data_IF_931503455921
#
_entry.id   IF_931503455921
#
_cell.length_a   1.000
_cell.length_b   1.000
_cell.length_c   1.000
_cell.angle_alpha   90.00
_cell.angle_beta   90.00
_cell.angle_gamma   90.00
#
_symmetry.space_group_name_H-M   'P 1'
#
loop_
_entity.id
_entity.type
_entity.pdbx_description
1 polymer ?
#
# COMPACT_ATOMS: atom_id res chain seq x y z
N UNK A 1 7.04 29.41 -15.59
CA UNK A 1 7.45 27.99 -15.29
C UNK A 1 5.82 27.57 -15.56
N UNK A 2 6.13 26.35 -16.29
CA UNK A 2 4.51 25.56 -16.03
C UNK A 2 4.61 25.06 -14.84
N UNK A 3 3.74 24.92 -13.92
CA UNK A 3 4.01 24.03 -12.71
C UNK A 3 2.81 23.17 -13.19
N UNK A 4 3.86 22.15 -13.54
CA UNK A 4 3.20 21.03 -14.10
C UNK A 4 2.34 20.23 -12.80
N UNK A 5 1.41 20.11 -12.97
CA UNK A 5 0.27 19.40 -11.48
C UNK A 5 0.06 17.81 -12.25
N UNK A 6 1.65 17.17 -12.28
CA UNK A 6 1.59 15.59 -12.31
C UNK A 6 0.92 14.97 -11.32
N UNK A 7 0.17 13.94 -11.92
CA UNK A 7 -0.04 12.49 -11.06
C UNK A 7 0.82 11.31 -11.47
N UNK A 8 1.78 10.68 -10.40
CA UNK A 8 2.98 10.00 -11.32
C UNK A 8 2.45 8.71 -10.54
N UNK A 9 2.48 7.14 -11.23
CA UNK A 9 2.72 6.07 -10.19
C UNK A 9 3.51 5.58 -11.24
N UNK A 10 4.36 4.87 -9.71
CA UNK A 10 5.66 4.03 -10.26
C UNK A 10 5.56 2.85 -10.11
N UNK A 11 5.84 2.06 -11.03
CA UNK A 11 6.07 0.41 -10.76
C UNK A 11 7.73 0.18 -10.39
N UNK A 12 8.23 -0.33 -9.29
CA UNK A 12 9.43 -0.65 -8.50
C UNK A 12 9.81 -2.38 -8.92
N UNK A 13 9.71 -2.86 -10.01
CA UNK A 13 9.79 -4.25 -10.28
C UNK A 13 11.23 -4.44 -10.32
N UNK A 14 11.86 -5.86 -10.81
CA UNK A 14 12.74 -5.85 -10.91
C UNK A 14 13.51 -5.78 -12.11
N UNK A 15 12.71 -6.15 -13.55
CA UNK A 15 12.75 -6.18 -14.52
C UNK A 15 12.53 -5.11 -15.60
N UNK A 16 11.27 -4.42 -15.72
CA UNK A 16 11.32 -3.46 -16.60
C UNK A 16 10.60 -2.69 -15.94
N UNK A 17 10.95 -1.92 -14.93
CA UNK A 17 10.27 -0.76 -13.79
C UNK A 17 9.27 0.19 -15.21
N UNK A 18 8.59 0.82 -14.36
CA UNK A 18 7.73 1.46 -15.38
C UNK A 18 7.17 3.07 -14.71
N UNK A 19 6.90 3.88 -15.68
CA UNK A 19 6.08 5.01 -14.72
C UNK A 19 4.91 4.97 -15.66
N UNK A 20 3.87 5.65 -15.05
CA UNK A 20 2.61 6.18 -15.66
C UNK A 20 2.32 7.69 -15.17
N UNK A 21 1.82 8.77 -16.22
CA UNK A 21 1.68 9.57 -15.04
C UNK A 21 0.52 10.38 -16.08
N UNK A 22 -0.64 11.22 -14.80
CA UNK A 22 -1.65 12.01 -15.63
C UNK A 22 -1.58 13.05 -15.55
N UNK A 23 -1.75 14.05 -16.37
CA UNK A 23 -1.74 15.73 -16.30
C UNK A 23 -3.01 15.82 -16.48
N UNK A 24 -3.11 16.64 -14.68
CA UNK A 24 -4.66 17.38 -14.61
C UNK A 24 -5.14 18.48 -15.38
N UNK A 25 -4.21 19.36 -16.41
CA UNK A 25 -4.44 20.25 -16.42
C UNK A 25 -5.22 19.73 -18.15
N UNK A 26 -4.67 18.80 -18.77
CA UNK A 26 -4.63 18.24 -19.91
C UNK A 26 -6.04 17.03 -19.90
N UNK A 27 -6.05 16.77 -18.61
CA UNK A 27 -6.70 14.72 -18.61
C UNK A 27 -6.54 14.35 -19.44
N UNK A 28 -5.05 13.93 -19.80
CA UNK A 28 -4.58 12.82 -20.47
C UNK A 28 -3.29 12.13 -19.59
N UNK A 29 -3.53 10.64 -19.92
CA UNK A 29 -2.45 10.00 -19.18
C UNK A 29 -1.32 9.40 -20.45
N UNK A 30 0.05 8.96 -19.77
CA UNK A 30 0.98 8.41 -20.63
C UNK A 30 1.68 7.38 -19.85
N UNK A 31 2.39 6.66 -20.75
CA UNK A 31 3.58 5.83 -19.72
C UNK A 31 4.66 6.22 -20.83
N UNK A 32 5.87 6.20 -19.29
CA UNK A 32 7.09 5.96 -20.05
C UNK A 32 8.17 4.59 -18.78
N UNK A 33 8.79 4.45 -19.94
CA UNK A 33 10.24 3.46 -18.92
C UNK A 33 10.79 4.40 -18.11
N UNK A 34 10.96 3.65 -16.94
CA UNK A 34 11.79 4.80 -16.45
C UNK A 34 13.58 4.40 -16.68
N UNK A 35 14.15 5.90 -17.32
CA UNK A 35 15.34 5.58 -17.91
C UNK A 35 16.48 6.90 -17.14
N UNK A 36 17.55 6.17 -16.80
CA UNK A 36 18.52 7.47 -16.72
C UNK A 36 19.67 7.56 -17.65
N UNK A 37 19.31 8.91 -18.45
CA UNK A 37 20.00 9.15 -20.09
C UNK A 37 19.40 8.46 -20.95
N UNK A 38 19.87 7.62 -21.37
CA UNK A 38 19.64 6.86 -22.41
C UNK A 38 19.37 4.68 -22.08
N UNK A 39 20.47 4.64 -20.73
CA UNK A 39 19.81 3.28 -19.98
C UNK A 39 18.60 3.43 -19.41
N UNK A 40 17.84 2.08 -19.57
CA UNK A 40 16.99 1.68 -18.58
C UNK A 40 17.41 1.43 -17.36
N UNK A 41 16.89 2.08 -16.34
CA UNK A 41 16.86 1.67 -14.60
C UNK A 41 16.75 0.75 -13.85
N UNK A 42 17.35 -0.50 -13.11
CA UNK A 42 17.31 -1.14 -13.11
C UNK A 42 16.82 -1.15 -11.19
N UNK A 43 15.87 -1.86 -10.78
CA UNK A 43 16.25 -2.06 -9.23
C UNK A 43 16.05 -3.22 -8.29
N UNK A 44 16.47 -3.83 -9.34
CA UNK A 44 17.61 -5.50 -9.19
C UNK A 44 17.57 -5.62 -7.83
N UNK A 45 18.74 -4.44 -7.49
CA UNK A 45 20.23 -4.75 -6.38
C UNK A 45 19.23 -3.98 -5.35
N UNK A 46 18.52 -3.08 -5.32
CA UNK A 46 17.99 -2.28 -4.20
C UNK A 46 16.85 -3.64 -3.53
N UNK A 47 15.78 -4.05 -4.23
CA UNK A 47 15.38 -4.80 -4.06
C UNK A 47 15.60 -6.29 -3.39
N UNK A 48 16.54 -7.30 -4.25
CA UNK A 48 17.41 -8.09 -3.52
C UNK A 48 18.13 -7.19 -2.12
N UNK A 49 18.70 -6.82 -2.16
CA UNK A 49 19.02 -5.89 -0.66
C UNK A 49 17.93 -5.83 0.06
N UNK A 50 16.76 -5.28 -0.05
CA UNK A 50 15.54 -4.92 1.29
C UNK A 50 14.96 -6.74 1.55
N UNK A 51 15.18 -7.38 0.51
CA UNK A 51 14.85 -8.89 0.49
C UNK A 51 15.77 -9.42 1.62
N UNK A 52 17.16 -9.55 1.36
CA UNK A 52 17.96 -9.98 2.22
C UNK A 52 17.65 -9.49 4.12
N UNK A 53 17.26 -8.45 3.78
CA UNK A 53 17.00 -7.53 5.32
C UNK A 53 15.64 -8.54 6.34
N UNK A 54 15.10 -8.94 5.00
CA UNK A 54 14.24 -9.64 6.07
C UNK A 54 14.42 -11.34 6.40
N UNK A 55 15.39 -12.14 5.84
CA UNK A 55 16.15 -12.74 6.47
C UNK A 55 17.12 -13.19 7.22
N UNK A 56 18.04 -11.80 7.71
CA UNK A 56 19.03 -12.17 8.46
C UNK A 56 18.86 -10.86 9.77
N UNK A 57 17.54 -10.61 10.27
CA UNK A 57 17.81 -9.90 11.72
C UNK A 57 17.88 -11.07 12.70
N UNK A 58 18.78 -12.00 13.01
CA UNK A 58 18.97 -11.71 14.74
C UNK A 58 20.04 -11.31 15.30
N UNK A 59 20.87 -10.91 14.65
CA UNK A 59 22.24 -10.03 14.91
C UNK A 59 22.75 -8.65 14.34
N UNK A 60 21.79 -8.00 13.61
CA UNK A 60 22.79 -6.65 13.18
C UNK A 60 21.97 -5.52 13.99
N UNK A 61 22.80 -5.13 14.32
CA UNK A 61 22.70 -3.60 15.15
C UNK A 61 21.48 -2.52 14.74
N UNK A 62 20.64 -1.75 14.89
CA UNK A 62 19.24 -1.00 14.60
C UNK A 62 19.75 0.12 14.11
N UNK A 63 21.27 0.64 14.47
CA UNK A 63 21.57 1.92 13.75
C UNK A 63 22.84 1.06 12.68
N UNK A 64 23.15 0.30 12.16
CA UNK A 64 23.72 -0.15 11.00
C UNK A 64 22.60 -0.56 9.59
N UNK A 65 21.66 -0.84 10.29
CA UNK A 65 20.61 -1.22 9.17
C UNK A 65 19.91 0.16 8.92
N UNK A 66 19.19 1.33 9.72
CA UNK A 66 18.88 2.17 10.17
C UNK A 66 20.19 3.24 8.59
N UNK A 67 21.23 3.11 9.05
CA UNK A 67 22.00 3.64 8.01
C UNK A 67 22.52 3.30 6.02
N UNK A 68 22.42 1.76 6.07
CA UNK A 68 22.08 1.04 5.21
C UNK A 68 20.53 1.78 4.30
N UNK A 69 19.71 1.78 5.08
CA UNK A 69 18.20 2.20 4.42
C UNK A 69 18.22 3.37 3.71
N UNK A 70 18.85 4.26 4.64
CA UNK A 70 19.53 5.76 3.87
C UNK A 70 20.41 5.74 3.07
N UNK A 71 21.45 4.60 2.90
CA UNK A 71 21.92 4.75 1.55
C UNK A 71 21.00 4.18 0.36
N UNK A 72 20.37 3.53 0.42
CA UNK A 72 19.36 2.84 -0.60
C UNK A 72 18.64 3.78 -0.86
N UNK A 73 18.06 4.60 0.02
CA UNK A 73 17.37 5.54 -0.14
C UNK A 73 17.69 6.78 -1.04
N UNK A 74 18.80 6.51 -0.72
CA UNK A 74 19.97 8.11 -1.39
C UNK A 74 19.89 7.53 -3.02
N UNK A 75 20.39 6.34 -2.76
CA UNK A 75 20.69 5.86 -4.54
C UNK A 75 19.36 5.61 -5.36
N UNK A 76 18.01 5.24 -4.77
CA UNK A 76 16.57 5.31 -5.30
C UNK A 76 16.15 6.42 -5.63
N UNK A 77 16.41 7.61 -4.88
CA UNK A 77 15.83 8.68 -5.10
C UNK A 77 16.52 9.31 -6.72
N UNK A 78 17.93 9.28 -6.23
CA UNK A 78 18.81 9.54 -7.40
C UNK A 78 18.41 9.40 -9.17
N UNK A 79 17.99 7.49 -8.84
CA UNK A 79 17.75 7.01 -9.81
C UNK A 79 16.27 7.71 -10.24
N UNK A 80 15.56 7.87 -9.27
CA UNK A 80 14.10 8.08 -9.93
C UNK A 80 14.13 9.90 -10.42
N UNK A 81 14.77 10.72 -9.31
CA UNK A 81 14.55 11.52 -9.90
C UNK A 81 15.62 12.40 -11.61
N UNK A 82 16.53 11.61 -11.83
CA UNK A 82 17.24 11.20 -13.40
C UNK A 82 16.00 10.78 -13.93
N UNK A 83 15.07 9.49 -13.77
CA UNK A 83 13.77 9.30 -14.99
C UNK A 83 12.63 10.52 -14.63
N UNK A 84 12.32 10.74 -13.73
CA UNK A 84 11.76 12.48 -13.93
C UNK A 84 12.23 13.51 -14.37
N UNK A 85 13.13 13.86 -14.27
CA UNK A 85 13.87 14.60 -15.14
C UNK A 85 13.78 14.55 -16.56
N UNK A 86 13.54 13.26 -17.15
CA UNK A 86 13.15 13.05 -18.71
C UNK A 86 11.72 13.43 -18.76
N UNK A 87 11.20 13.47 -17.95
CA UNK A 87 9.75 13.86 -18.25
C UNK A 87 9.87 15.43 -18.20
N UNK A 88 10.39 15.96 -17.93
CA UNK A 88 10.58 17.51 -17.13
C UNK A 88 10.13 17.65 -16.17
N UNK A 89 10.53 16.97 -15.25
CA UNK A 89 10.21 17.50 -13.87
C UNK A 89 11.23 16.64 -12.94
N UNK A 90 11.83 18.19 -13.23
CA UNK A 90 13.58 18.69 -12.65
C UNK A 90 13.33 18.59 -10.98
N UNK A 91 12.48 19.18 -10.76
CA UNK A 91 12.06 19.32 -9.15
C UNK A 91 10.84 18.90 -8.71
N UNK A 92 10.49 17.14 -8.32
CA UNK A 92 9.42 16.61 -8.33
C UNK A 92 8.70 17.17 -6.93
N UNK A 93 9.40 18.18 -5.86
CA UNK A 93 8.23 18.12 -4.55
C UNK A 93 7.53 19.47 -5.44
N UNK A 94 7.63 20.20 -6.31
CA UNK A 94 7.04 21.41 -6.35
C UNK A 94 5.94 21.33 -7.82
N UNK A 95 6.29 20.04 -8.33
CA UNK A 95 5.60 19.46 -9.70
C UNK A 95 4.92 18.52 -9.43
N UNK A 96 4.89 17.52 -8.75
CA UNK A 96 3.83 16.45 -8.32
C UNK A 96 2.92 16.34 -7.32
N UNK A 97 1.84 16.20 -7.70
CA UNK A 97 1.06 16.44 -7.33
C UNK A 97 0.23 15.49 -6.21
N UNK A 98 0.49 14.21 -6.99
CA UNK A 98 0.96 13.18 -5.78
C UNK A 98 1.43 12.28 -6.44
N UNK A 99 2.67 11.17 -5.99
CA UNK A 99 3.35 10.05 -6.32
C UNK A 99 2.74 8.69 -5.66
N UNK A 100 2.54 8.13 -5.87
CA UNK A 100 2.53 6.20 -5.87
C UNK A 100 3.37 5.33 -5.88
N UNK A 101 4.26 4.79 -5.70
CA UNK A 101 5.27 3.46 -5.66
C UNK A 101 4.21 2.06 -5.35
N UNK A 102 4.32 1.50 -6.61
CA UNK A 102 3.48 -0.10 -6.14
C UNK A 102 4.98 -0.78 -6.53
N UNK A 103 4.88 -2.03 -5.46
CA UNK A 103 5.89 -3.02 -5.91
C UNK A 103 4.64 -4.83 -5.20
N UNK A 104 5.76 -5.51 -5.99
CA UNK A 104 5.07 -7.03 -5.64
C UNK A 104 4.46 -7.33 -4.25
N UNK A 105 5.05 -6.75 -3.45
CA UNK A 105 4.57 -7.18 -1.80
C UNK A 105 5.19 -6.28 -0.93
N UNK A 106 4.62 -5.60 0.23
CA UNK A 106 4.80 -4.57 0.64
C UNK A 106 5.74 -5.61 1.92
N UNK A 107 6.56 -4.92 1.95
CA UNK A 107 7.77 -5.44 3.40
C UNK A 107 7.72 -4.00 4.18
N UNK A 108 8.57 -4.48 5.22
CA UNK A 108 8.78 -3.49 6.09
C UNK A 108 10.15 -2.38 5.71
N UNK A 109 11.10 -3.17 5.05
CA UNK A 109 12.42 -3.15 4.47
C UNK A 109 12.01 -1.91 2.74
N UNK A 110 10.80 -2.77 2.29
CA UNK A 110 10.66 -1.65 1.28
C UNK A 110 9.93 -0.92 1.57
N UNK A 111 8.99 -0.58 2.57
CA UNK A 111 8.51 0.87 3.23
C UNK A 111 9.09 1.50 4.02
N UNK A 112 9.57 1.51 4.67
CA UNK A 112 11.01 1.96 4.89
C UNK A 112 11.75 2.94 3.62
N UNK A 113 12.32 2.34 2.52
CA UNK A 113 13.10 2.64 1.57
C UNK A 113 11.96 3.13 0.78
N UNK A 114 10.97 3.01 0.58
CA UNK A 114 10.23 4.38 -0.08
C UNK A 114 10.00 5.51 0.15
N UNK A 115 9.36 5.38 1.67
CA UNK A 115 9.53 6.74 2.68
C UNK A 115 10.66 7.53 2.71
N UNK A 116 11.79 6.62 2.65
CA UNK A 116 13.29 7.46 2.27
C UNK A 116 13.31 7.79 1.20
N UNK A 117 13.24 7.46 0.23
CA UNK A 117 12.93 8.36 -1.47
C UNK A 117 12.05 9.27 -1.18
N UNK A 118 10.34 9.56 -0.86
CA UNK A 118 10.08 10.38 -0.64
C UNK A 118 10.48 11.73 0.20
N UNK A 119 10.91 11.37 0.68
CA UNK A 119 11.78 12.66 1.76
C UNK A 119 12.76 13.08 1.19
N UNK A 120 13.42 12.55 -0.05
CA UNK A 120 14.26 12.84 -0.80
C UNK A 120 14.08 13.46 -1.65
N UNK A 121 12.87 13.22 -2.42
CA UNK A 121 12.30 13.89 -3.56
C UNK A 121 11.74 15.09 -2.96
N UNK A 122 11.55 15.61 -1.90
CA UNK A 122 10.91 16.52 -0.94
C UNK A 122 9.02 16.54 -1.33
N UNK A 123 8.76 15.32 -1.38
CA UNK A 123 7.43 14.66 -1.33
C UNK A 123 6.96 14.45 -0.09
N UNK A 124 6.06 15.52 0.22
CA UNK A 124 5.16 15.68 1.52
C UNK A 124 4.39 14.47 1.79
N UNK A 125 4.06 13.51 2.83
CA UNK A 125 3.03 12.23 3.21
C UNK A 125 1.79 12.52 2.42
N UNK A 126 1.19 13.99 2.54
CA UNK A 126 -0.07 13.98 2.10
C UNK A 126 -0.21 14.06 0.54
N UNK A 127 0.54 13.45 -0.22
CA UNK A 127 1.65 13.72 -1.59
C UNK A 127 1.97 12.40 -2.16
N UNK A 128 1.87 11.20 -0.75
CA UNK A 128 3.00 10.19 -0.90
C UNK A 128 2.23 9.04 -0.59
N UNK A 129 2.40 7.54 -1.81
CA UNK A 129 1.57 7.24 -1.36
C UNK A 129 2.43 5.54 -1.75
N UNK A 130 2.01 4.95 -0.96
CA UNK A 130 2.48 3.29 -1.51
C UNK A 130 1.58 2.36 -1.25
N UNK A 131 1.63 1.21 -2.90
CA UNK A 131 1.17 -0.04 -2.60
C UNK A 131 1.27 -1.03 -3.04
N UNK A 132 0.55 -2.59 -3.01
CA UNK A 132 0.70 -3.74 -3.54
C UNK A 132 0.19 -3.64 -5.14
N UNK A 133 0.97 -4.72 -5.61
CA UNK A 133 0.10 -4.91 -7.23
C UNK A 133 -1.44 -5.78 -6.81
N UNK A 134 -2.04 -5.99 -5.80
CA UNK A 134 -3.29 -6.57 -5.88
C UNK A 134 -4.00 -5.16 -5.76
N UNK A 135 -3.76 -4.16 -5.17
CA UNK A 135 -4.26 -2.75 -5.08
C UNK A 135 -3.52 -2.18 -6.29
N UNK A 136 -2.69 -2.32 -6.93
CA UNK A 136 -2.57 -1.73 -8.44
C UNK A 136 -3.56 -2.24 -9.32
N UNK A 137 -3.84 -3.53 -9.12
CA UNK A 137 -4.86 -4.17 -10.18
C UNK A 137 -6.44 -3.54 -9.84
N UNK A 138 -6.63 -3.64 -8.47
CA UNK A 138 -7.79 -3.05 -7.75
C UNK A 138 -8.31 -1.43 -8.50
N UNK A 139 -7.51 -0.63 -8.00
CA UNK A 139 -7.23 0.71 -8.71
C UNK A 139 -7.65 0.46 -10.15
N UNK A 140 -6.50 0.42 -11.07
CA UNK A 140 -6.54 0.02 -12.68
C UNK A 140 -7.98 -0.20 -13.05
N UNK A 141 -8.24 -1.50 -12.18
CA UNK A 141 -9.43 -2.00 -12.99
C UNK A 141 -11.11 -1.15 -12.56
N UNK A 142 -11.10 -0.50 -11.39
CA UNK A 142 -12.17 0.58 -11.23
C UNK A 142 -11.92 1.65 -11.63
N UNK A 143 -10.80 1.89 -12.14
CA UNK A 143 -10.83 3.36 -12.95
C UNK A 143 -11.71 2.88 -14.17
N UNK A 144 -11.57 2.14 -14.77
CA UNK A 144 -11.86 1.73 -16.24
C UNK A 144 -13.84 1.68 -16.34
N UNK A 145 -14.37 1.23 -17.41
CA UNK A 145 -15.93 1.65 -17.74
C UNK A 145 -16.19 0.27 -16.89
N UNK A 146 -17.70 0.87 -16.33
CA UNK A 146 -18.20 -0.20 -15.49
C UNK A 146 -18.60 -1.26 -15.86
N UNK A 147 -18.72 -1.70 -17.18
CA UNK A 147 -19.28 -2.50 -17.82
C UNK A 147 -18.29 -3.26 -17.87
N UNK A 148 -16.45 -3.54 -17.68
CA UNK A 148 -16.05 -4.17 -17.34
C UNK A 148 -15.65 -4.89 -16.34
N UNK A 149 -15.88 -4.52 -15.09
CA UNK A 149 -16.52 -4.75 -13.64
C UNK A 149 -17.52 -4.83 -13.10
N UNK A 150 -18.70 -5.59 -14.00
CA UNK A 150 -20.22 -5.89 -13.73
C UNK A 150 -20.15 -7.16 -12.89
N UNK A 151 -18.95 -8.03 -13.05
CA UNK A 151 -18.97 -9.16 -12.10
C UNK A 151 -17.53 -8.85 -12.00
N UNK A 152 -16.87 -10.26 -11.37
CA UNK A 152 -15.59 -10.68 -11.28
C UNK A 152 -14.62 -10.24 -12.46
N UNK A 153 -13.30 -9.91 -12.07
CA UNK A 153 -12.40 -9.69 -13.01
C UNK A 153 -11.47 -10.54 -12.87
N UNK A 154 -10.82 -10.65 -13.65
CA UNK A 154 -9.50 -12.15 -13.92
C UNK A 154 -8.55 -11.58 -14.11
N UNK A 155 -7.17 -11.52 -13.79
CA UNK A 155 -6.08 -11.05 -14.09
C UNK A 155 -4.92 -12.27 -14.19
N UNK A 156 -4.57 -12.42 -15.37
CA UNK A 156 -3.18 -13.32 -15.43
C UNK A 156 -1.70 -12.86 -15.85
N UNK A 157 -1.31 -12.79 -15.08
CA UNK A 157 0.41 -12.39 -15.17
C UNK A 157 1.00 -13.57 -15.47
N UNK A 158 1.79 -12.91 -16.52
CA UNK A 158 3.20 -14.12 -17.12
C UNK A 158 4.04 -13.37 -16.65
N UNK A 159 5.04 -14.26 -16.06
CA UNK A 159 6.20 -13.70 -15.51
C UNK A 159 7.24 -14.85 -15.66
N UNK A 160 7.99 -14.68 -17.12
CA UNK A 160 8.77 -15.73 -17.43
C UNK A 160 7.70 -17.22 -17.92
N UNK A 161 8.45 -18.25 -17.49
CA UNK A 161 7.27 -19.27 -17.45
C UNK A 161 6.10 -19.53 -16.28
N UNK A 162 6.20 -18.56 -15.55
CA UNK A 162 5.41 -18.79 -14.43
C UNK A 162 4.13 -17.87 -14.60
N UNK A 163 3.13 -18.59 -14.51
CA UNK A 163 1.68 -17.81 -14.89
C UNK A 163 0.89 -17.73 -13.24
N UNK A 164 0.84 -16.37 -13.25
CA UNK A 164 -0.36 -16.66 -11.89
C UNK A 164 -1.79 -16.03 -11.71
N UNK A 165 -2.69 -16.23 -11.61
CA UNK A 165 -4.43 -15.62 -11.87
C UNK A 165 -4.46 -14.62 -10.60
N UNK A 166 -4.82 -14.13 -10.62
CA UNK A 166 -5.92 -13.25 -9.58
C UNK A 166 -7.42 -12.32 -9.76
N UNK A 167 -8.24 -13.12 -9.03
CA UNK A 167 -9.65 -12.56 -9.10
C UNK A 167 -9.88 -11.52 -8.32
N UNK A 168 -10.26 -10.63 -9.14
CA UNK A 168 -11.06 -9.17 -8.50
C UNK A 168 -12.50 -9.59 -8.15
N UNK A 169 -12.67 -9.45 -6.56
CA UNK A 169 -14.86 -9.10 -6.61
C UNK A 169 -15.15 -8.03 -5.98
N UNK A 170 -16.91 -7.96 -5.97
CA UNK A 170 -16.77 -7.16 -5.21
C UNK A 170 -18.33 -7.32 -4.35
N UNK A 171 -18.51 -7.22 -3.05
CA UNK A 171 -18.89 -7.70 -2.10
C UNK A 171 -20.26 -6.32 -2.02
N UNK A 172 -21.17 -6.02 -2.63
CA UNK A 172 -21.93 -5.11 -2.86
C UNK A 172 -23.76 -5.49 -1.49
N UNK A 173 -22.78 -6.12 -0.52
CA UNK A 173 -24.06 -5.96 0.29
C UNK A 173 -23.52 -5.23 1.43
N UNK A 174 -22.22 -4.64 1.42
CA UNK A 174 -21.73 -4.22 2.77
C UNK A 174 -22.07 -1.87 1.96
N UNK A 175 -21.85 -1.76 2.95
CA UNK A 175 -21.44 -0.31 2.57
C UNK A 175 -20.27 0.40 3.43
N UNK A 176 -19.18 0.88 3.07
CA UNK A 176 -19.38 1.27 1.43
C UNK A 176 -19.18 -0.33 0.70
N UNK A 177 -18.85 -0.47 -0.52
CA UNK A 177 -18.82 -1.97 -1.30
C UNK A 177 -17.52 -2.28 -1.05
N UNK A 178 -17.32 -3.02 -0.70
CA UNK A 178 -16.05 -3.90 -0.53
C UNK A 178 -15.61 -4.80 -1.46
N UNK A 179 -14.77 -4.39 -2.04
CA UNK A 179 -13.48 -5.33 -2.58
C UNK A 179 -12.16 -5.83 -2.72
N UNK A 180 -12.50 -7.24 -2.85
CA UNK A 180 -10.94 -7.74 -2.78
C UNK A 180 -10.48 -8.57 -3.73
N UNK A 181 -9.34 -8.49 -3.71
CA UNK A 181 -8.30 -9.46 -4.89
C UNK A 181 -7.79 -10.50 -3.96
N UNK A 182 -7.68 -12.04 -4.59
CA UNK A 182 -7.41 -13.03 -4.01
C UNK A 182 -6.56 -13.67 -5.43
N UNK A 183 -5.45 -14.02 -4.78
CA UNK A 183 -4.46 -14.82 -5.62
C UNK A 183 -5.34 -16.34 -5.49
N UNK A 184 -5.10 -16.52 -6.96
CA UNK A 184 -5.58 -18.12 -7.26
C UNK A 184 -4.52 -18.89 -7.25
N UNK A 185 -4.62 -19.47 -8.43
CA UNK A 185 -3.35 -20.76 -8.40
C UNK A 185 -1.56 -20.14 -9.64
N UNK A 186 -1.00 -20.59 -9.40
CA UNK A 186 0.51 -20.12 -10.29
C UNK A 186 0.87 -21.67 -10.56
N UNK A 187 0.79 -21.35 -11.99
CA UNK A 187 1.30 -22.97 -13.23
C UNK A 187 2.85 -22.44 -13.65
N UNK A 188 3.69 -23.18 -13.48
CA UNK A 188 4.98 -23.23 -14.49
C UNK A 188 5.01 -23.79 -15.41
N UNK A 189 5.04 -22.94 -16.99
CA UNK A 189 4.96 -23.66 -18.32
C UNK A 189 5.99 -24.65 -18.37
N UNK A 190 5.87 -25.99 -18.58
CA UNK A 190 6.97 -26.84 -18.38
C UNK A 190 6.94 -26.96 -19.76
N UNK A 191 8.21 -27.48 -20.34
CA UNK A 191 8.70 -27.93 -21.66
C UNK A 191 8.75 -26.75 -22.93
N UNK A 192 8.51 -27.43 -24.21
CA UNK A 192 8.73 -26.53 -25.19
C UNK A 192 7.45 -25.92 -25.18
N UNK A 193 7.24 -24.19 -25.86
CA UNK A 193 6.44 -23.59 -26.04
C UNK A 193 5.10 -24.21 -26.91
N UNK A 194 5.56 -25.32 -27.86
CA UNK A 194 4.21 -25.84 -28.23
C UNK A 194 2.99 -26.73 -27.77
N UNK A 195 3.52 -26.62 -26.09
CA UNK A 195 2.62 -27.47 -25.17
C UNK A 195 2.39 -26.38 -24.15
N UNK A 196 2.84 -25.01 -23.97
CA UNK A 196 1.80 -24.42 -23.48
C UNK A 196 0.76 -23.55 -23.28
N UNK A 197 0.27 -23.51 -24.78
CA UNK A 197 -1.07 -23.58 -24.94
C UNK A 197 -2.23 -24.32 -24.53
N UNK A 198 -1.58 -25.72 -24.22
CA UNK A 198 -2.88 -26.75 -23.60
C UNK A 198 -1.76 -26.68 -22.50
N UNK A 199 -1.15 -26.27 -21.53
CA UNK A 199 -1.20 -25.86 -19.77
C UNK A 199 -1.65 -24.72 -19.47
N UNK A 200 -1.78 -23.48 -20.22
CA UNK A 200 -2.41 -22.50 -19.72
C UNK A 200 -3.76 -22.75 -20.03
N UNK A 201 -4.11 -23.44 -20.92
CA UNK A 201 -5.99 -23.85 -21.28
C UNK A 201 -6.68 -24.34 -20.07
N UNK A 202 -5.76 -25.38 -19.47
CA UNK A 202 -5.83 -25.77 -18.61
C UNK A 202 -6.16 -24.85 -17.29
N UNK A 203 -5.40 -24.28 -16.77
CA UNK A 203 -5.36 -23.02 -16.34
C UNK A 203 -6.49 -22.37 -15.65
N UNK A 204 -6.76 -21.56 -17.68
CA UNK A 204 -8.11 -20.71 -17.62
C UNK A 204 -9.68 -21.48 -17.32
N UNK A 205 -9.67 -22.53 -17.45
CA UNK A 205 -10.50 -23.67 -17.20
C UNK A 205 -10.58 -23.06 -15.49
N UNK A 206 -9.78 -23.92 -15.02
CA UNK A 206 -9.75 -24.07 -13.24
C UNK A 206 -10.23 -23.02 -12.43
N UNK A 207 -9.35 -21.76 -12.94
CA UNK A 207 -9.61 -20.32 -12.89
C UNK A 207 -10.85 -19.83 -12.85
N UNK A 208 -11.41 -19.66 -13.95
CA UNK A 208 -12.63 -18.84 -14.18
C UNK A 208 -13.81 -19.83 -14.43
N UNK A 209 -13.86 -21.09 -14.32
CA UNK A 209 -15.13 -22.14 -14.24
C UNK A 209 -15.97 -22.04 -12.72
N UNK A 210 -15.67 -21.75 -11.84
CA UNK A 210 -16.03 -21.55 -10.55
C UNK A 210 -17.30 -20.11 -10.67
N UNK A 211 -16.43 -18.97 -11.28
CA UNK A 211 -17.15 -17.92 -10.95
C UNK A 211 -17.57 -16.92 -11.87
N UNK A 212 -18.37 -16.16 -12.28
CA UNK A 212 -18.89 -15.14 -12.86
C UNK A 212 -18.26 -14.16 -13.54
N UNK A 213 -17.38 -14.10 -14.57
CA UNK A 213 -16.28 -12.88 -15.01
C UNK A 213 -16.93 -11.98 -16.09
N UNK A 214 -16.93 -10.37 -16.07
CA UNK A 214 -17.05 -9.82 -16.93
C UNK A 214 -15.67 -9.21 -17.76
N UNK A 215 -14.69 -9.25 -17.62
CA UNK A 215 -13.43 -8.84 -18.14
C UNK A 215 -12.31 -9.86 -17.38
N UNK A 216 -11.18 -9.81 -18.42
CA UNK A 216 -10.04 -10.27 -17.97
C UNK A 216 -8.88 -10.14 -18.50
N UNK A 217 -8.06 -9.52 -17.57
CA UNK A 217 -6.72 -8.84 -18.35
C UNK A 217 -5.84 -9.88 -18.07
N UNK A 218 -4.72 -9.59 -19.20
CA UNK A 218 -3.53 -10.40 -19.28
C UNK A 218 -2.25 -9.58 -19.45
N UNK A 219 -1.01 -9.54 -19.08
CA UNK A 219 0.04 -8.85 -18.65
C UNK A 219 0.92 -10.07 -18.53
N UNK A 220 2.31 -9.62 -19.16
CA UNK A 220 3.76 -10.24 -19.20
C UNK A 220 4.13 -10.54 -20.89
N UNK A 221 5.30 -11.07 -20.54
CA UNK A 221 6.05 -11.72 -21.75
C UNK A 221 6.07 -12.54 -22.94
N UNK A 222 4.86 -13.73 -21.98
CA UNK A 222 5.31 -15.30 -22.98
C UNK A 222 3.48 -15.47 -23.01
N UNK A 223 2.52 -14.43 -23.00
CA UNK A 223 1.27 -14.55 -23.28
C UNK A 223 1.49 -14.40 -25.21
N UNK A 224 1.96 -14.95 -26.10
CA UNK A 224 1.17 -15.06 -27.41
C UNK A 224 0.19 -15.21 -27.75
N UNK A 225 -0.87 -14.52 -28.24
CA UNK A 225 -2.58 -14.95 -29.05
C UNK A 225 -2.42 -15.77 -30.36
N UNK A 226 -1.75 -15.62 -30.99
CA UNK A 226 -1.37 -16.84 -32.21
C UNK A 226 -1.10 -18.42 -32.06
N UNK A 227 -0.12 -18.40 -31.09
CA UNK A 227 0.33 -19.78 -29.83
C UNK A 227 -0.36 -20.00 -29.24
N UNK A 228 -0.98 -19.55 -28.68
CA UNK A 228 -2.03 -19.94 -27.36
C UNK A 228 -3.58 -19.74 -27.76
N UNK A 229 -4.36 -19.67 -29.48
CA UNK A 229 -4.99 -19.90 -30.05
C UNK A 229 -6.26 -20.23 -28.88
N UNK A 230 -6.19 -22.09 -28.27
CA UNK A 230 -7.04 -22.45 -27.62
C UNK A 230 -7.58 -22.01 -26.33
N UNK A 231 -6.45 -21.34 -25.80
CA UNK A 231 -6.45 -20.32 -24.59
C UNK A 231 -7.11 -19.32 -24.69
N UNK A 232 -6.85 -18.36 -26.22
CA UNK A 232 -7.94 -17.08 -26.15
C UNK A 232 -8.76 -17.54 -26.40
N UNK A 233 -9.29 -18.63 -26.82
CA UNK A 233 -10.72 -19.06 -27.34
C UNK A 233 -11.53 -19.34 -26.01
N UNK A 234 -10.80 -19.74 -25.22
CA UNK A 234 -11.64 -20.23 -24.02
C UNK A 234 -11.74 -18.98 -23.24
N UNK A 235 -10.87 -17.77 -23.02
CA UNK A 235 -10.89 -16.71 -22.16
C UNK A 235 -11.98 -15.62 -22.68
N UNK A 236 -12.45 -16.14 -24.07
CA UNK A 236 -13.62 -14.83 -24.67
C UNK A 236 -14.63 -15.92 -24.55
N UNK A 237 -14.58 -16.74 -24.57
CA UNK A 237 -16.16 -17.80 -23.83
C UNK A 237 -17.05 -16.65 -23.44
N UNK A 238 -18.58 -16.85 -23.29
CA UNK A 238 -19.43 -16.13 -22.48
C UNK A 238 -19.20 -14.70 -21.93
N UNK A 239 -18.92 -14.28 -23.57
CA UNK A 239 -18.68 -12.70 -23.60
C UNK A 239 -18.31 -12.11 -22.70
N UNK A 240 -17.19 -12.14 -21.97
CA UNK A 240 -15.73 -11.94 -21.71
C UNK A 240 -15.07 -10.85 -22.49
N UNK A 241 -14.92 -9.74 -22.05
CA UNK A 241 -14.05 -8.82 -22.29
C UNK A 241 -12.23 -9.07 -22.03
N UNK A 242 -11.44 -9.70 -22.96
CA UNK A 242 -10.31 -9.89 -22.61
C UNK A 242 -9.56 -8.48 -23.39
N UNK A 243 -8.42 -8.39 -22.68
CA UNK A 243 -7.06 -7.33 -22.85
C UNK A 243 -5.75 -7.74 -22.24
N UNK A 244 -5.13 -7.68 -23.66
CA UNK A 244 -3.66 -7.67 -22.91
C UNK A 244 -3.18 -6.34 -22.92
N UNK A 245 -2.63 -6.38 -21.65
CA UNK A 245 -2.31 -5.15 -20.85
C UNK A 245 -1.18 -4.35 -20.75
N UNK A 246 -0.58 -3.51 -21.51
CA UNK A 246 1.02 -3.50 -20.24
C UNK A 246 0.87 -2.53 -19.20
N UNK A 247 1.99 -2.45 -18.41
CA UNK A 247 1.76 -1.66 -17.15
C UNK A 247 0.72 -1.16 -16.45
N UNK A 248 0.34 -2.52 -16.47
CA UNK A 248 -1.26 -2.45 -15.03
C UNK A 248 -0.62 -1.49 -14.02
N UNK A 249 0.82 -2.19 -12.86
CA UNK A 249 1.23 -1.72 -11.99
C UNK A 249 0.92 -0.41 -11.66
N UNK A 250 1.85 0.05 -12.74
CA UNK A 250 2.28 1.50 -13.41
C UNK A 250 0.65 2.54 -12.88
N UNK A 251 -0.08 2.22 -13.99
CA UNK A 251 -1.19 2.32 -13.86
C UNK A 251 -1.84 2.45 -13.30
N UNK A 252 -2.14 1.29 -12.34
CA UNK A 252 -2.64 1.09 -11.20
C UNK A 252 -2.42 2.09 -10.05
N UNK A 253 -0.97 2.35 -9.58
CA UNK A 253 -0.31 3.60 -9.20
C UNK A 253 -0.82 4.50 -8.87
N UNK A 254 -1.01 5.19 -10.66
CA UNK A 254 -1.35 6.20 -11.24
C UNK A 254 -3.09 6.79 -10.78
N UNK A 255 -3.64 5.21 -11.08
CA UNK A 255 -5.00 6.20 -10.77
C UNK A 255 -5.26 5.57 -9.17
N UNK A 256 -4.40 5.24 -8.61
CA UNK A 256 -4.43 5.39 -6.64
C UNK A 256 -4.22 6.84 -6.19
N UNK A 257 -2.81 6.98 -6.77
CA UNK A 257 -2.52 8.55 -6.65
C UNK A 257 -3.97 9.47 -6.82
N UNK A 258 -4.11 9.35 -8.21
CA UNK A 258 -5.29 10.05 -8.76
C UNK A 258 -6.53 10.46 -7.76
N UNK A 259 -6.58 9.17 -7.61
CA UNK A 259 -7.80 8.60 -6.24
C UNK A 259 -8.04 9.35 -4.69
N UNK A 260 -6.67 9.28 -4.27
CA UNK A 260 -6.68 10.05 -3.27
C UNK A 260 -5.95 11.36 -3.09
N UNK A 261 -6.14 11.71 -4.25
CA UNK A 261 -5.34 13.45 -4.53
C UNK A 261 -6.68 14.27 -4.89
N UNK A 262 -7.14 13.90 -5.97
CA UNK A 262 -7.69 14.58 -6.58
C UNK A 262 -9.40 14.28 -6.54
N UNK A 263 -9.71 13.17 -7.65
CA UNK A 263 -10.43 12.66 -8.08
C UNK A 263 -11.82 11.96 -7.16
N UNK A 264 -11.77 11.52 -5.88
CA UNK A 264 -12.50 10.51 -5.06
C UNK A 264 -13.53 9.48 -5.78
N UNK A 265 -13.59 8.91 -6.90
CA UNK A 265 -14.33 9.02 -7.81
C UNK A 265 -14.76 7.21 -7.07
N UNK A 266 -14.05 6.70 -6.29
CA UNK A 266 -14.12 5.81 -5.23
C UNK A 266 -14.09 5.83 -4.10
N UNK A 267 -15.08 6.24 -3.95
CA UNK A 267 -15.93 7.23 -2.36
C UNK A 267 -16.68 6.15 -2.10
N UNK A 268 -17.21 5.29 -2.84
CA UNK A 268 -18.26 4.24 -2.14
C UNK A 268 -17.76 3.07 -2.00
N UNK A 269 -16.22 2.74 -2.23
CA UNK A 269 -15.84 1.21 -1.92
C UNK A 269 -14.41 1.73 -1.33
N UNK A 270 -14.71 -0.08 -0.99
CA UNK A 270 -13.11 -0.14 -0.20
C UNK A 270 -12.59 -1.18 -0.24
N UNK A 271 -11.29 -1.15 -0.68
CA UNK A 271 -10.77 -2.09 -0.92
C UNK A 271 -10.11 -2.73 0.32
N UNK A 272 -10.32 -4.23 0.26
CA UNK A 272 -10.00 -5.15 1.90
C UNK A 272 -8.84 -6.06 1.23
N UNK A 273 -7.49 -4.87 1.26
CA UNK A 273 -6.49 -5.50 1.06
C UNK A 273 -6.00 -6.77 2.46
N UNK A 274 -4.90 -6.85 2.34
CA UNK A 274 -4.06 -7.85 3.64
C UNK A 274 -3.26 -6.52 4.51
N UNK A 275 -3.10 -5.57 4.04
CA UNK A 275 -2.80 -4.38 4.73
C UNK A 275 -3.61 -3.55 5.26
N UNK A 276 -4.96 -3.58 5.14
CA UNK A 276 -6.07 -2.76 5.78
C UNK A 276 -6.31 -3.15 7.23
N UNK A 277 -6.14 -1.77 7.85
CA UNK A 277 -6.78 -1.99 9.33
C UNK A 277 -7.95 -2.30 9.30
N UNK A 278 -8.48 -3.15 9.88
CA UNK A 278 -9.37 -3.68 10.30
C UNK A 278 -10.58 -2.77 11.60
N UNK A 279 -9.63 -2.20 12.36
CA UNK A 279 -10.46 -2.21 13.62
C UNK A 279 -10.02 -0.72 13.86
N UNK A 280 -10.89 0.57 14.50
CA UNK A 280 -10.87 1.55 14.72
C UNK A 280 -10.59 1.30 16.42
N UNK A 281 -9.01 2.45 16.40
CA UNK A 281 -8.71 2.41 18.33
C UNK A 281 -8.80 3.65 18.28
N UNK A 282 -9.71 3.95 19.00
CA UNK A 282 -9.87 5.33 20.17
C UNK A 282 -9.83 5.02 21.86
N UNK A 283 -9.58 6.43 22.82
CA UNK A 283 -10.25 6.02 23.86
C UNK A 283 -11.40 7.55 24.10
N UNK A 284 -11.81 7.01 25.20
CA UNK A 284 -12.81 7.95 26.07
C UNK A 284 -12.36 8.82 26.77
N UNK A 285 -12.26 10.41 25.74
CA UNK A 285 -11.48 11.32 26.66
C UNK A 285 -12.19 13.17 26.53
N UNK A 286 -11.79 13.55 27.52
CA UNK A 286 -12.21 14.58 27.82
C UNK A 286 -11.56 15.82 26.89
N UNK A 287 -12.36 16.37 25.74
CA UNK A 287 -11.43 17.22 25.19
C UNK A 287 -12.28 18.69 25.31
N UNK A 288 -11.61 19.74 25.25
CA UNK A 288 -11.95 20.99 25.44
C UNK A 288 -13.27 20.72 26.81
N UNK A 289 -13.38 20.02 27.57
CA UNK A 289 -14.27 19.83 28.69
C UNK A 289 -15.40 19.00 28.22
N UNK A 290 -15.54 18.17 27.32
CA UNK A 290 -16.81 17.22 26.61
C UNK A 290 -16.41 16.32 26.95
N UNK A 291 -17.02 15.27 27.47
CA UNK A 291 -16.59 13.53 27.24
C UNK A 291 -17.17 12.99 25.89
N UNK A 292 -16.13 12.89 25.36
CA UNK A 292 -15.84 12.25 24.18
C UNK A 292 -15.25 11.07 23.70
N UNK A 293 -15.64 10.20 22.28
CA UNK A 293 -14.88 9.21 22.32
C UNK A 293 -14.36 9.86 20.76
N UNK A 294 -12.36 10.14 21.30
CA UNK A 294 -11.89 10.20 20.36
C UNK A 294 -10.71 9.52 19.81
N UNK A 295 -11.24 9.14 18.22
CA UNK A 295 -10.33 8.52 17.66
C UNK A 295 -8.97 8.64 17.02
N UNK A 296 -8.00 7.61 17.39
CA UNK A 296 -6.46 7.44 17.46
C UNK A 296 -6.24 6.80 16.21
N UNK A 297 -7.15 5.65 15.84
CA UNK A 297 -6.70 4.93 14.35
C UNK A 297 -8.20 4.81 13.76
N UNK A 298 -8.20 5.10 12.79
CA UNK A 298 -9.46 4.69 11.75
C UNK A 298 -9.09 3.51 11.16
N UNK A 299 -10.25 2.44 11.28
CA UNK A 299 -10.16 1.26 10.44
C UNK A 299 -10.50 1.87 8.75
N UNK A 300 -9.67 0.94 7.98
CA UNK A 300 -9.85 1.36 6.46
C UNK A 300 -8.49 2.05 5.80
N UNK A 301 -7.66 2.13 6.65
CA UNK A 301 -6.75 2.71 6.36
C UNK A 301 -5.53 2.21 6.51
N UNK A 302 -4.33 1.88 5.25
CA UNK A 302 -3.07 0.84 5.16
C UNK A 302 -2.38 1.14 6.65
N UNK A 303 -1.91 0.07 6.98
CA UNK A 303 -1.40 0.12 8.50
C UNK A 303 0.25 1.02 8.16
N UNK A 304 1.07 1.08 7.14
CA UNK A 304 2.15 1.31 6.84
C UNK A 304 1.49 2.70 7.35
N UNK A 305 0.93 3.65 6.85
CA UNK A 305 0.50 4.70 6.61
C UNK A 305 -0.25 5.33 7.81
N UNK A 306 -0.13 4.23 9.14
CA UNK A 306 -1.40 4.60 10.07
C UNK A 306 -0.14 5.02 11.41
N UNK A 307 0.23 5.81 11.30
CA UNK A 307 0.93 6.15 12.52
C UNK A 307 0.28 7.62 13.10
N UNK A 308 0.32 7.51 14.78
CA UNK A 308 -0.28 8.46 15.45
C UNK A 308 0.65 9.17 16.30
N UNK A 309 0.77 10.14 17.06
CA UNK A 309 1.65 10.93 18.16
C UNK A 309 0.83 12.01 18.50
N UNK A 310 0.32 11.39 19.92
CA UNK A 310 -0.51 12.70 20.42
C UNK A 310 0.26 12.59 22.38
N UNK A 311 -0.33 13.69 22.95
CA UNK A 311 0.23 14.37 23.67
C UNK A 311 -1.22 14.15 24.89
N UNK A 312 -1.20 13.14 26.32
CA UNK A 312 -2.36 13.46 26.94
C UNK A 312 -2.27 13.98 28.30
N UNK A 313 -2.74 14.35 28.95
CA UNK A 313 -3.18 14.35 30.37
C UNK A 313 -3.82 13.33 31.24
N UNK A 314 -3.21 12.45 31.87
CA UNK A 314 -3.50 11.18 32.75
C UNK A 314 -4.23 11.74 34.00
N UNK A 315 -5.52 11.15 33.77
CA UNK A 315 -6.23 11.67 35.51
C UNK A 315 -7.00 10.01 36.08
N UNK A 316 -6.59 10.16 37.41
CA UNK A 316 -7.23 8.85 37.85
C UNK A 316 -5.76 7.84 38.08
N UNK A 317 -6.46 6.29 37.74
CA UNK A 317 -5.62 5.62 38.00
C UNK A 317 -4.38 5.50 36.51
N UNK A 318 -2.47 5.03 37.29
CA UNK A 318 -2.01 5.00 36.32
C UNK A 318 -2.28 3.59 35.26
N UNK A 319 -3.32 3.79 34.27
CA UNK A 319 -3.39 3.02 33.37
C UNK A 319 -4.24 3.61 32.16
N UNK A 320 -4.11 3.14 31.06
CA UNK A 320 -4.91 3.86 29.39
C UNK A 320 -5.94 2.89 29.28
N UNK A 321 -6.81 3.25 28.50
CA UNK A 321 -8.42 2.07 28.15
C UNK A 321 -8.17 3.09 26.61
N UNK A 322 -7.63 1.11 26.12
CA UNK A 322 -8.15 1.50 24.69
C UNK A 322 -9.35 0.94 23.91
N UNK A 323 -10.26 1.40 23.11
CA UNK A 323 -11.48 0.92 23.00
C UNK A 323 -11.29 0.45 21.57
N UNK A 324 -11.12 -0.60 20.65
CA UNK A 324 -11.51 -1.55 20.00
C UNK A 324 -13.20 -1.67 19.16
N UNK A 325 -13.18 -1.55 17.93
CA UNK A 325 -14.01 -1.67 17.47
C UNK A 325 -13.92 -2.03 15.61
N UNK A 326 -14.50 -2.90 15.23
CA UNK A 326 -14.76 -2.85 13.91
C UNK A 326 -14.92 -2.05 13.09
N UNK A 327 -14.70 -2.22 11.48
CA UNK A 327 -15.19 -1.00 10.47
C UNK A 327 -16.28 -0.94 10.58
N UNK A 328 -17.73 -1.73 11.00
CA UNK A 328 -18.88 -1.36 11.04
C UNK A 328 -19.28 -0.69 12.71
N UNK A 329 -18.49 -0.83 13.22
CA UNK A 329 -18.76 -0.16 14.31
C UNK A 329 -19.09 -1.37 15.85
N UNK A 330 -18.98 -2.22 15.28
CA UNK A 330 -19.44 -3.56 16.47
C UNK A 330 -18.58 -4.49 17.25
N UNK A 331 -18.51 -5.36 17.36
CA UNK A 331 -17.41 -5.87 18.68
C UNK A 331 -16.79 -5.34 19.33
N UNK A 332 -17.40 -4.12 20.34
CA UNK A 332 -16.32 -3.27 20.77
C UNK A 332 -15.87 -4.36 21.54
N UNK A 333 -14.46 -3.91 21.95
CA UNK A 333 -13.59 -4.30 23.43
C UNK A 333 -12.73 -3.17 23.80
N UNK A 334 -13.13 -3.66 25.55
CA UNK A 334 -11.52 -2.56 25.81
C UNK A 334 -10.53 -3.36 25.95
N UNK A 335 -9.48 -2.37 25.54
CA UNK A 335 -7.78 -3.22 26.22
C UNK A 335 -7.32 -2.04 27.39
N UNK A 336 -7.10 -2.75 28.35
CA UNK A 336 -6.10 -1.93 29.33
C UNK A 336 -4.60 -1.96 29.04
N UNK A 337 -3.68 -0.92 29.04
CA UNK A 337 -2.45 -0.57 29.39
C UNK A 337 -2.13 -0.43 30.32
N UNK A 338 -1.30 -1.10 31.60
CA UNK A 338 -0.88 -0.73 32.91
C UNK A 338 0.28 0.24 32.75
N UNK A 339 0.41 1.53 33.28
CA UNK A 339 1.80 2.65 33.64
C UNK A 339 2.74 1.72 34.84
N UNK A 340 3.54 1.00 35.01
CA UNK A 340 4.00 0.22 36.27
C UNK A 340 4.90 1.27 36.69
N UNK A 341 5.13 1.93 37.96
CA UNK A 341 6.38 3.12 38.38
C UNK A 341 5.66 4.23 37.88
N UNK A 342 4.58 4.63 37.24
CA UNK A 342 4.48 5.69 37.19
C UNK A 342 4.34 6.94 38.51
N UNK A 343 4.91 7.56 38.74
CA UNK A 343 5.04 8.26 40.22
C UNK A 343 3.85 8.99 40.59
N UNK A 344 3.52 8.97 41.57
CA UNK A 344 2.10 9.89 42.01
C UNK A 344 2.50 10.78 42.48
N UNK A 345 1.84 11.64 41.59
CA UNK A 345 1.54 13.54 41.52
C UNK A 345 0.49 13.64 41.67
N UNK A 346 0.18 15.12 41.55
CA UNK A 346 -1.69 15.60 41.91
C UNK A 346 -2.42 15.34 40.67
N UNK A 347 -3.47 14.89 40.59
CA UNK A 347 -4.29 14.71 39.58
C UNK A 347 -3.66 16.10 37.96
N UNK A 348 -3.90 15.70 36.67
CA UNK A 348 -3.76 16.23 35.49
C UNK A 348 -2.20 16.67 36.13
N UNK A 349 -1.14 16.22 36.36
CA UNK A 349 0.26 16.77 36.29
C UNK A 349 1.02 15.37 35.86
N UNK A 350 0.47 14.33 34.92
CA UNK A 350 1.32 13.16 34.50
C UNK A 350 0.54 13.76 32.89
N UNK A 351 1.83 14.52 32.59
CA UNK A 351 1.65 14.34 30.46
C UNK A 351 2.00 13.20 30.16
N UNK A 352 1.31 12.37 29.42
CA UNK A 352 1.73 11.21 28.43
C UNK A 352 2.41 11.63 26.83
N UNK A 353 3.47 11.34 26.47
CA UNK A 353 3.16 11.24 24.70
C UNK A 353 3.00 9.83 23.94
N UNK A 354 1.79 9.79 23.52
CA UNK A 354 1.84 8.12 23.59
C UNK A 354 2.15 8.45 21.42
N UNK A 355 2.90 7.07 21.08
CA UNK A 355 3.10 6.96 19.81
C UNK A 355 2.58 5.60 19.61
N UNK A 356 1.75 5.58 18.26
CA UNK A 356 1.30 4.51 18.06
C UNK A 356 1.69 4.14 16.52
N UNK A 357 2.16 2.80 16.04
CA UNK A 357 2.43 2.47 15.10
C UNK A 357 2.46 0.99 15.11
N UNK A 358 2.16 0.16 13.78
CA UNK A 358 1.80 -0.94 13.30
C UNK A 358 2.94 -1.86 13.11
N UNK A 359 2.84 -3.30 13.54
CA UNK A 359 3.74 -4.10 12.81
C UNK A 359 3.40 -4.85 11.87
N UNK A 360 2.04 -4.96 11.16
CA UNK A 360 1.12 -5.54 11.42
C UNK A 360 -0.58 -5.02 10.53
N UNK A 361 -1.31 -5.37 9.51
CA UNK A 361 -2.81 -5.46 9.92
C UNK A 361 -3.45 -5.37 11.05
N UNK A 362 -2.88 -6.34 12.12
CA UNK A 362 -3.50 -7.05 13.02
C UNK A 362 -2.65 -6.80 14.30
N UNK A 363 -1.60 -6.05 14.40
CA UNK A 363 -0.80 -5.71 15.83
C UNK A 363 0.01 -4.44 15.77
N UNK A 364 -0.61 -3.61 16.30
CA UNK A 364 -0.37 -2.30 16.62
C UNK A 364 0.40 -2.34 18.00
N UNK A 365 1.20 -0.95 17.72
CA UNK A 365 2.42 -1.54 19.19
C UNK A 365 2.39 0.08 19.79
N UNK A 366 2.09 0.68 20.73
CA UNK A 366 2.20 1.46 22.00
C UNK A 366 3.07 1.77 22.35
N UNK A 367 3.73 2.94 22.09
CA UNK A 367 4.51 3.99 22.79
C UNK A 367 4.25 4.54 24.06
N UNK A 368 4.14 4.67 25.52
CA UNK A 368 3.53 5.47 26.11
C UNK A 368 5.30 6.14 26.55
N UNK A 369 5.15 7.18 27.08
CA UNK A 369 6.22 7.91 27.62
C UNK A 369 6.01 9.32 28.45
N UNK A 370 6.22 8.87 30.01
CA UNK A 370 6.35 9.77 30.80
C UNK A 370 6.73 11.46 30.76
N UNK A 371 6.31 12.24 30.03
CA UNK A 371 7.11 13.92 30.04
C UNK A 371 7.18 14.56 31.11
N UNK A 372 6.06 13.91 32.32
CA UNK A 372 5.85 15.17 33.29
C UNK A 372 4.73 16.22 32.88
N UNK A 373 5.16 17.19 33.64
CA UNK A 373 4.24 18.57 33.31
C UNK A 373 5.16 19.91 33.62
N UNK A 374 6.10 20.47 32.52
CA UNK A 374 7.11 20.87 32.47
C UNK A 374 7.87 21.12 33.97
N UNK A 375 9.00 21.79 34.60
CA UNK A 375 9.68 22.04 35.16
C UNK A 375 8.89 21.59 36.80
N UNK A 376 7.63 22.35 37.45
CA UNK A 376 6.74 21.70 38.39
C UNK A 376 6.95 20.39 38.68
N UNK A 377 6.45 20.19 37.45
CA UNK A 377 6.54 18.00 37.62
C UNK A 377 7.57 17.12 36.84
N UNK A 378 8.73 17.27 36.58
CA UNK A 378 9.58 16.88 35.72
C UNK A 378 9.37 15.24 35.24
N UNK A 379 9.10 14.72 34.04
CA UNK A 379 8.76 14.07 33.82
C UNK A 379 10.04 13.27 34.10
N UNK A 380 9.66 11.37 34.01
CA UNK A 380 10.76 10.62 34.99
C UNK A 380 11.57 9.92 32.95
N UNK A 381 10.61 10.22 32.24
CA UNK A 381 11.70 9.20 30.68
C UNK A 381 11.25 8.31 31.20
N UNK A 382 10.27 7.66 31.93
CA UNK A 382 10.15 6.34 31.35
C UNK A 382 9.24 6.52 30.27
N UNK A 383 9.59 4.75 29.77
CA UNK A 383 8.93 4.73 28.40
C UNK A 383 8.42 2.69 28.90
N UNK A 384 7.13 2.60 28.28
CA UNK A 384 6.44 1.29 28.12
C UNK A 384 5.56 1.09 27.43
N UNK A 385 5.88 0.17 26.79
CA UNK A 385 5.47 -0.72 25.38
C UNK A 385 4.58 -1.47 25.77
N UNK A 386 3.64 -1.67 24.40
CA UNK A 386 2.25 -2.83 24.42
C UNK A 386 1.85 -3.07 23.29
N UNK A 387 2.23 -4.33 22.57
CA UNK A 387 1.59 -4.76 21.40
C UNK A 387 -0.03 -4.78 21.88
N UNK A 388 -0.83 -4.23 21.01
CA UNK A 388 -2.24 -4.86 21.27
C UNK A 388 -2.63 -5.30 19.81
N UNK A 389 -2.96 -6.38 19.62
CA UNK A 389 -3.98 -7.20 19.02
C UNK A 389 -5.01 -6.59 18.30
N UNK A 390 -4.88 -5.84 17.21
CA UNK A 390 -5.52 -4.94 16.74
C UNK A 390 -7.31 -5.70 16.41
#
# INVERSE_FOLDING_TARGET
MRVHNLIVGIDLNRTAPQLCYYDTERGDSGTAPLKAGNEEISFREVLDACEKQVGDNLYEDAESVRQEQEVLADKTAGMLRQALATLGLEEPGSQISGMMITVPVLSRALVNLIQGVYRRLDLESSRAFLQDYKESFYYHTLYQKQELWSRNVGFFLFQDRDVSFFSLSSNHMTRPVTVTVESGMTVHLNGDSSVWDSQFCRMVDDSLRQNLYSAVFLMGDTFDKTAMSRSTALLCKGGRKVFVVDNLFARGACCGAREKTVEKRLAGYLYLGDELIRNNVGMQMTVQGTKTFYPLISAGVNWYEAERDCEILLVGEPELIFTLSGMDGRNRREVRMELPGLPQRPPRTNRLHLRFCFESAHRMMIEVQDIGFGEMFPGTGQIWREELKA
#
